data_IF_405842993079
#
_entry.id   IF_405842993079
#
_cell.length_a   1.000
_cell.length_b   1.000
_cell.length_c   1.000
_cell.angle_alpha   90.00
_cell.angle_beta   90.00
_cell.angle_gamma   90.00
#
_symmetry.space_group_name_H-M   'P 1'
#
loop_
_entity.id
_entity.type
_entity.pdbx_description
1 polymer ?
#
# COMPACT_ATOMS: atom_id res chain seq x y z
N UNK A 1 6.67 32.91 24.09
CA UNK A 1 6.00 33.23 22.86
C UNK A 1 5.70 32.13 22.01
N UNK A 2 4.50 32.16 21.14
CA UNK A 2 4.14 30.62 20.68
C UNK A 2 5.12 30.16 19.72
N UNK A 3 5.11 28.99 18.97
CA UNK A 3 5.84 28.21 18.23
C UNK A 3 5.27 28.33 16.84
N UNK A 4 5.31 29.57 16.25
CA UNK A 4 4.60 30.39 14.94
C UNK A 4 6.32 30.88 14.12
N UNK A 5 6.25 30.36 12.86
CA UNK A 5 7.31 32.06 12.32
C UNK A 5 6.82 33.65 12.33
N UNK A 6 7.59 34.15 11.91
CA UNK A 6 7.40 35.31 11.26
C UNK A 6 6.20 35.60 10.46
N UNK A 7 6.40 35.02 9.43
CA UNK A 7 5.28 34.98 7.98
C UNK A 7 5.09 33.35 8.05
N UNK A 8 4.21 33.09 6.69
CA UNK A 8 4.23 31.67 6.27
C UNK A 8 4.53 31.32 5.45
N UNK A 9 4.99 29.97 5.42
CA UNK A 9 5.04 29.01 4.14
C UNK A 9 4.32 28.83 3.11
N UNK A 10 4.21 29.36 2.29
CA UNK A 10 3.59 29.28 1.10
C UNK A 10 3.56 29.11 0.41
N UNK A 11 4.75 28.22 -0.20
CA UNK A 11 5.26 27.16 -0.99
C UNK A 11 4.41 26.06 -0.99
N UNK A 12 3.81 25.62 -1.86
CA UNK A 12 2.76 24.02 -2.78
C UNK A 12 3.46 23.17 -2.88
N UNK A 13 3.51 22.31 -2.03
CA UNK A 13 4.07 20.77 -3.02
C UNK A 13 2.44 20.14 -3.38
N UNK A 14 2.59 19.86 -4.84
CA UNK A 14 1.18 19.47 -5.45
C UNK A 14 1.60 18.74 -6.17
N UNK A 15 1.17 17.50 -6.35
CA UNK A 15 1.11 15.85 -7.01
C UNK A 15 -0.25 15.62 -7.63
N UNK A 16 -0.34 15.34 -8.54
CA UNK A 16 -1.56 15.14 -9.30
C UNK A 16 -1.50 13.54 -10.18
N UNK A 17 -2.29 12.83 -10.82
CA UNK A 17 -2.27 12.04 -11.42
C UNK A 17 -3.76 11.16 -12.07
N UNK A 18 -3.65 10.01 -12.46
CA UNK A 18 -5.16 9.49 -12.97
C UNK A 18 -4.76 7.55 -12.33
N UNK A 19 -5.37 6.98 -12.53
CA UNK A 19 -5.43 5.52 -12.04
C UNK A 19 -5.71 4.92 -13.05
N UNK A 20 -4.87 3.40 -13.19
CA UNK A 20 -5.23 2.39 -14.56
C UNK A 20 -7.11 2.62 -14.50
N UNK A 21 -7.72 2.70 -14.00
CA UNK A 21 -8.98 2.78 -14.13
C UNK A 21 -9.65 4.23 -15.15
N UNK A 22 -9.12 5.28 -14.76
CA UNK A 22 -9.21 6.26 -15.03
C UNK A 22 -9.56 7.64 -14.38
N UNK A 23 -9.36 7.32 -12.89
CA UNK A 23 -9.80 8.16 -12.05
C UNK A 23 -9.05 8.94 -11.46
N UNK A 24 -9.12 11.05 -12.04
CA UNK A 24 -8.30 11.38 -11.75
C UNK A 24 -7.78 11.70 -10.26
N UNK A 25 -6.76 12.39 -10.03
CA UNK A 25 -6.90 12.88 -8.33
C UNK A 25 -5.23 14.02 -8.52
N UNK A 26 -5.53 14.68 -7.53
CA UNK A 26 -4.92 15.59 -7.24
C UNK A 26 -4.53 15.30 -5.64
N UNK A 27 -3.46 16.38 -5.04
CA UNK A 27 -3.25 16.90 -3.46
C UNK A 27 -2.10 17.79 -3.62
N UNK A 28 -2.48 18.59 -2.74
CA UNK A 28 -1.16 19.58 -2.27
C UNK A 28 -1.12 19.70 -0.58
N UNK A 29 0.10 19.67 -0.67
CA UNK A 29 0.51 20.16 0.85
C UNK A 29 1.21 21.58 0.94
N UNK A 30 0.94 22.38 2.31
CA UNK A 30 1.83 24.00 2.58
C UNK A 30 1.73 23.83 4.34
N UNK A 31 3.28 24.49 4.50
CA UNK A 31 3.47 24.15 5.89
C UNK A 31 2.83 25.18 6.56
N UNK A 32 2.58 26.34 6.27
CA UNK A 32 1.89 27.45 6.97
C UNK A 32 2.59 28.18 7.90
N UNK A 33 2.36 28.61 8.91
CA UNK A 33 2.52 29.19 9.92
C UNK A 33 3.85 28.28 10.84
N UNK A 34 3.56 27.03 10.86
CA UNK A 34 4.33 26.05 11.70
C UNK A 34 5.77 26.15 11.22
N UNK A 35 6.66 25.98 12.23
CA UNK A 35 7.71 26.04 12.26
C UNK A 35 8.26 25.00 11.92
N UNK A 36 7.75 23.44 11.60
CA UNK A 36 8.07 22.68 11.02
C UNK A 36 6.84 21.93 10.15
N UNK A 37 6.94 21.55 8.89
CA UNK A 37 6.05 20.32 7.99
C UNK A 37 5.73 19.05 8.78
N UNK A 38 5.01 18.78 9.58
CA UNK A 38 4.91 17.23 9.97
C UNK A 38 3.83 16.54 9.51
N UNK A 39 2.90 16.97 8.82
CA UNK A 39 1.94 16.21 7.53
C UNK A 39 2.96 15.52 6.77
N UNK A 40 2.14 14.26 6.04
CA UNK A 40 2.67 12.99 4.84
C UNK A 40 1.35 12.97 4.21
N UNK A 41 1.24 12.40 2.71
CA UNK A 41 0.69 11.93 2.30
C UNK A 41 0.88 10.43 1.22
N UNK A 42 0.31 9.70 0.82
CA UNK A 42 0.08 8.75 0.20
C UNK A 42 -0.52 9.26 -1.01
N UNK A 43 -0.13 8.92 -2.09
CA UNK A 43 -0.88 8.71 -3.58
C UNK A 43 -0.42 7.09 -4.35
N UNK A 44 -1.04 6.30 -3.82
CA UNK A 44 -0.87 5.10 -4.70
C UNK A 44 -2.27 4.70 -5.39
N UNK A 45 -1.85 4.72 -6.42
CA UNK A 45 -2.89 4.93 -7.77
C UNK A 45 -2.96 3.78 -8.35
N UNK A 46 -2.26 1.97 -7.93
CA UNK A 46 -2.50 1.00 -7.95
C UNK A 46 -2.05 0.37 -7.15
N UNK A 47 -2.84 -0.91 -6.40
CA UNK A 47 -2.19 -2.23 -5.22
C UNK A 47 -1.97 -3.43 -5.88
N UNK A 48 -0.81 -3.80 -5.02
CA UNK A 48 -1.18 -5.42 -5.15
C UNK A 48 -0.52 -5.87 -3.67
N UNK A 49 -0.56 -7.30 -3.59
CA UNK A 49 -0.24 -7.71 -2.66
C UNK A 49 0.99 -8.68 -2.48
N UNK A 50 2.18 -8.74 -1.81
CA UNK A 50 3.16 -9.55 -1.48
C UNK A 50 3.19 -10.47 -1.25
N UNK A 51 3.50 -11.83 -1.87
CA UNK A 51 3.13 -13.31 -0.63
C UNK A 51 4.62 -13.68 -1.08
N UNK A 52 5.29 -13.96 0.15
CA UNK A 52 6.63 -14.70 0.72
C UNK A 52 6.93 -15.76 -0.17
N UNK A 53 7.87 -15.89 -1.06
CA UNK A 53 7.82 -17.59 -1.58
C UNK A 53 8.81 -18.40 -0.67
N UNK A 54 8.46 -19.09 -0.12
CA UNK A 54 8.95 -20.68 0.39
C UNK A 54 10.12 -21.22 0.06
N UNK A 55 10.76 -21.63 1.08
CA UNK A 55 12.19 -22.22 0.17
C UNK A 55 11.67 -23.86 0.55
N UNK A 56 11.88 -24.21 -0.37
CA UNK A 56 12.00 -25.92 0.17
C UNK A 56 12.69 -26.29 1.55
N UNK A 57 12.48 -26.43 2.54
CA UNK A 57 13.00 -26.57 3.95
C UNK A 57 12.54 -25.60 4.54
N UNK A 58 11.80 -24.84 4.53
CA UNK A 58 11.24 -23.84 5.42
C UNK A 58 10.16 -24.27 6.26
N UNK A 59 10.43 -25.16 7.51
CA UNK A 59 9.56 -25.80 8.03
C UNK A 59 8.40 -25.03 8.61
N UNK A 60 6.90 -25.65 8.19
CA UNK A 60 6.10 -24.47 8.51
C UNK A 60 5.21 -24.62 10.01
N UNK A 61 5.49 -23.10 10.32
CA UNK A 61 4.27 -22.11 10.75
C UNK A 61 3.42 -21.54 9.94
N UNK A 62 2.34 -22.40 9.72
CA UNK A 62 1.47 -22.88 10.36
C UNK A 62 0.21 -21.44 10.24
N UNK A 63 -0.86 -22.25 9.64
CA UNK A 63 -2.08 -20.91 9.40
C UNK A 63 -2.63 -20.77 11.12
N UNK A 64 -2.63 -19.31 11.33
CA UNK A 64 -3.44 -19.15 12.67
C UNK A 64 -4.72 -17.76 12.44
N UNK A 65 -5.35 -18.33 12.29
CA UNK A 65 -6.82 -17.18 12.30
C UNK A 65 -6.21 -16.44 13.72
N UNK A 66 -5.57 -15.28 13.40
CA UNK A 66 -5.43 -14.77 14.82
C UNK A 66 -5.81 -12.93 14.51
N UNK A 67 -6.51 -12.31 14.90
CA UNK A 67 -7.12 -11.09 14.88
C UNK A 67 -6.13 -9.97 15.48
N UNK A 68 -5.11 -10.49 14.28
CA UNK A 68 -3.65 -9.38 14.65
C UNK A 68 -3.80 -8.48 13.62
N UNK A 69 -4.16 -7.18 13.80
CA UNK A 69 -4.02 -6.00 13.27
C UNK A 69 -2.56 -5.70 13.77
N UNK A 70 -2.04 -6.22 14.90
CA UNK A 70 -0.53 -6.23 15.28
C UNK A 70 0.01 -7.69 14.97
N UNK A 71 0.05 -8.34 13.36
CA UNK A 71 1.30 -9.03 12.87
C UNK A 71 2.09 -7.11 12.65
N UNK A 72 2.67 -7.67 13.70
CA UNK A 72 4.28 -6.97 13.76
C UNK A 72 4.72 -7.73 12.46
N UNK A 73 4.80 -6.94 10.94
CA UNK A 73 5.60 -7.15 10.05
C UNK A 73 7.09 -6.98 10.21
N UNK A 74 7.81 -7.56 11.38
CA UNK A 74 9.05 -7.86 11.94
C UNK A 74 9.83 -6.86 10.53
N UNK A 75 10.05 -5.74 11.18
CA UNK A 75 10.59 -5.08 9.82
C UNK A 75 12.08 -5.58 9.78
N UNK A 76 11.57 -6.13 8.70
CA UNK A 76 13.00 -6.84 7.85
C UNK A 76 14.03 -5.46 8.06
N UNK A 77 14.61 -5.04 8.97
CA UNK A 77 15.80 -3.92 8.79
C UNK A 77 17.08 -4.73 7.44
N UNK A 78 16.76 -3.89 6.72
CA UNK A 78 17.76 -4.17 5.64
C UNK A 78 19.43 -3.68 6.29
N UNK A 79 19.20 -4.34 7.87
CA UNK A 79 20.73 -4.06 8.49
C UNK A 79 21.44 -5.01 8.02
N UNK A 80 22.54 -4.91 7.33
CA UNK A 80 23.62 -5.87 7.45
C UNK A 80 24.00 -7.52 7.94
N UNK A 81 22.98 -7.82 7.98
CA UNK A 81 22.85 -9.02 8.21
C UNK A 81 22.57 -10.51 7.51
N UNK A 82 23.66 -10.36 6.73
CA UNK A 82 24.25 -11.90 5.98
C UNK A 82 23.49 -12.82 5.23
N UNK A 83 22.15 -12.50 5.19
CA UNK A 83 20.92 -13.23 4.81
C UNK A 83 20.66 -13.18 3.46
N UNK A 84 20.27 -14.19 2.21
CA UNK A 84 19.72 -14.15 1.37
C UNK A 84 18.43 -13.10 1.18
N UNK A 85 18.16 -12.76 -0.04
CA UNK A 85 17.21 -11.36 0.17
C UNK A 85 15.94 -12.54 0.07
N UNK A 86 15.00 -12.00 0.76
CA UNK A 86 13.41 -12.73 0.71
C UNK A 86 13.28 -12.52 -0.67
N UNK A 87 12.33 -13.52 -1.34
CA UNK A 87 11.46 -13.50 -2.55
C UNK A 87 10.19 -13.09 -2.62
N UNK A 88 9.54 -12.18 -3.37
CA UNK A 88 8.31 -11.68 -2.90
C UNK A 88 7.59 -12.11 -4.47
N UNK A 89 6.52 -12.88 -4.41
CA UNK A 89 5.66 -12.34 -5.73
C UNK A 89 4.58 -11.28 -5.41
N UNK A 90 4.40 -10.78 -6.48
CA UNK A 90 3.29 -9.49 -6.64
C UNK A 90 2.20 -10.07 -6.84
N UNK A 91 1.01 -9.74 -6.60
CA UNK A 91 -0.34 -10.40 -6.94
C UNK A 91 -1.13 -8.91 -7.18
N UNK A 92 -1.83 -8.48 -8.44
CA UNK A 92 -2.05 -6.91 -8.50
C UNK A 92 -3.53 -7.32 -7.71
N UNK A 93 -4.46 -6.05 -7.79
CA UNK A 93 -5.29 -5.97 -7.42
C UNK A 93 -5.89 -4.76 -8.01
N UNK A 94 -6.44 -4.67 -9.32
CA UNK A 94 -6.93 -4.29 -10.24
C UNK A 94 -8.39 -3.54 -9.60
N UNK A 95 -8.14 -1.94 -10.10
CA UNK A 95 -9.46 -1.29 -9.62
C UNK A 95 -9.36 -0.56 -8.06
N UNK A 96 -8.07 -0.75 -7.42
CA UNK A 96 -7.75 -0.57 -6.10
C UNK A 96 -6.61 0.82 -6.12
N UNK A 97 -6.74 1.59 -5.57
CA UNK A 97 -6.06 2.72 -5.41
C UNK A 97 -6.15 3.00 -3.94
N UNK A 98 -4.60 3.95 -3.31
CA UNK A 98 -4.80 3.98 -1.71
C UNK A 98 -4.11 5.24 -1.74
N UNK A 99 -5.34 6.40 -0.71
CA UNK A 99 -4.79 7.71 -1.19
C UNK A 99 -5.10 8.06 0.42
N UNK A 100 -3.71 8.36 1.11
CA UNK A 100 -3.88 8.73 3.01
C UNK A 100 -3.54 10.06 3.29
N UNK A 101 -3.66 10.93 4.39
CA UNK A 101 -3.21 12.00 4.86
C UNK A 101 -2.50 11.92 6.15
N UNK A 102 -1.69 11.97 6.34
CA UNK A 102 -0.52 12.02 8.03
C UNK A 102 -0.72 13.30 8.66
N UNK A 103 -1.63 13.25 9.77
CA UNK A 103 -0.95 14.91 10.48
C UNK A 103 -0.59 14.13 11.54
N UNK A 104 1.09 15.22 11.36
CA UNK A 104 2.30 14.63 12.62
C UNK A 104 1.80 15.94 13.88
N UNK A 105 2.17 15.44 15.21
CA UNK A 105 1.66 16.11 16.17
C UNK A 105 2.95 15.58 16.95
N UNK A 106 4.30 16.40 17.51
CA UNK A 106 5.21 16.36 18.40
C UNK A 106 6.45 15.93 17.70
N UNK A 107 6.45 16.23 16.51
CA UNK A 107 7.99 15.70 15.41
C UNK A 107 6.96 15.22 14.17
N UNK A 108 7.48 15.06 12.88
CA UNK A 108 7.07 14.39 11.99
C UNK A 108 7.32 12.67 11.45
N UNK A 109 8.05 12.49 12.62
CA UNK A 109 8.57 10.94 12.22
C UNK A 109 7.74 10.19 12.01
N UNK A 110 6.68 10.48 12.71
CA UNK A 110 5.06 9.01 12.73
C UNK A 110 4.37 9.60 11.58
N UNK A 111 4.33 10.20 11.09
CA UNK A 111 3.88 11.31 10.02
C UNK A 111 4.34 10.12 8.66
N UNK A 112 5.56 10.84 8.39
CA UNK A 112 6.95 10.08 7.46
C UNK A 112 6.55 8.48 7.57
N UNK A 113 6.95 7.85 9.04
CA UNK A 113 7.25 6.60 8.61
C UNK A 113 6.38 6.17 8.08
N UNK A 114 4.53 6.57 8.77
CA UNK A 114 3.65 5.79 8.13
C UNK A 114 3.13 6.34 6.56
N UNK A 115 3.41 7.14 6.20
CA UNK A 115 3.28 7.56 4.72
C UNK A 115 4.36 6.72 3.89
N UNK A 116 5.72 5.98 3.85
CA UNK A 116 6.98 5.77 3.58
C UNK A 116 6.27 3.93 3.59
N UNK A 117 5.80 3.50 4.60
CA UNK A 117 6.02 2.00 5.18
C UNK A 117 4.49 1.68 4.71
N UNK A 118 3.38 2.36 4.97
CA UNK A 118 2.25 1.77 5.00
C UNK A 118 1.68 0.90 3.70
N UNK A 119 2.09 0.91 2.31
CA UNK A 119 1.83 0.11 1.15
C UNK A 119 2.49 -0.88 1.66
N UNK A 120 3.70 -0.68 2.08
CA UNK A 120 4.69 -2.05 2.25
C UNK A 120 4.10 -3.12 3.09
N UNK A 121 3.72 -2.21 4.16
CA UNK A 121 3.13 -3.31 5.50
C UNK A 121 1.86 -3.93 5.09
N UNK A 122 0.70 -3.26 4.26
CA UNK A 122 -0.70 -4.04 3.87
C UNK A 122 -0.09 -4.61 2.49
N UNK A 123 0.51 -4.71 1.91
CA UNK A 123 0.60 -5.78 0.95
C UNK A 123 1.35 -6.82 1.35
N UNK A 124 1.82 -6.89 2.33
CA UNK A 124 2.15 -8.23 2.97
C UNK A 124 1.47 -8.61 4.06
N UNK A 125 0.55 -8.06 4.60
CA UNK A 125 -0.67 -8.67 5.37
C UNK A 125 -1.37 -10.25 4.66
N UNK A 126 -1.64 -11.51 5.63
CA UNK A 126 -1.80 -12.49 5.43
C UNK A 126 -3.39 -12.07 4.54
N UNK A 127 -4.15 -11.54 5.19
CA UNK A 127 -5.50 -10.97 4.83
C UNK A 127 -5.60 -10.49 3.77
N UNK A 128 -4.65 -9.54 3.53
CA UNK A 128 -4.71 -8.58 2.14
C UNK A 128 -3.82 -9.54 0.65
N UNK A 129 -3.25 -10.61 1.54
CA UNK A 129 -2.76 -11.81 0.24
C UNK A 129 -4.02 -12.32 -0.03
N UNK A 130 -4.93 -13.40 0.98
CA UNK A 130 -6.02 -13.76 0.49
C UNK A 130 -6.56 -13.16 -0.14
N UNK A 131 -7.14 -12.27 0.29
CA UNK A 131 -8.16 -11.14 -0.50
C UNK A 131 -7.71 -10.76 -2.32
N UNK A 132 -6.38 -10.77 -2.81
CA UNK A 132 -5.89 -10.46 -3.62
C UNK A 132 -6.13 -11.61 -4.69
N UNK A 133 -5.70 -12.58 -4.03
CA UNK A 133 -6.19 -13.86 -4.71
C UNK A 133 -7.71 -14.32 -5.07
N UNK A 134 -8.33 -13.87 -3.96
CA UNK A 134 -9.91 -14.22 -4.33
C UNK A 134 -10.33 -13.47 -5.22
N UNK A 135 -10.29 -12.07 -5.06
CA UNK A 135 -9.91 -11.24 -6.36
C UNK A 135 -9.55 -11.37 -7.86
N UNK A 136 -8.77 -12.32 -7.76
CA UNK A 136 -7.97 -12.82 -9.23
C UNK A 136 -9.02 -14.37 -9.37
N UNK A 137 -9.07 -15.19 -9.07
CA UNK A 137 -10.04 -16.26 -9.26
C UNK A 137 -11.03 -15.91 -9.23
N UNK A 138 -11.95 -14.92 -8.59
CA UNK A 138 -13.32 -13.99 -9.35
C UNK A 138 -13.46 -13.56 -10.56
N UNK A 139 -11.99 -12.93 -11.31
CA UNK A 139 -11.73 -11.95 -12.33
C UNK A 139 -11.85 -13.43 -13.45
N UNK A 140 -11.47 -13.98 -13.07
CA UNK A 140 -11.05 -15.38 -14.03
C UNK A 140 -12.21 -16.50 -14.25
N UNK A 141 -13.00 -16.19 -13.25
CA UNK A 141 -13.87 -17.25 -13.47
C UNK A 141 -15.54 -16.23 -14.11
N UNK A 142 -15.63 -15.01 -14.18
CA UNK A 142 -16.03 -14.18 -14.62
C UNK A 142 -15.50 -13.84 -16.30
N UNK A 143 -14.62 -14.13 -16.49
CA UNK A 143 -13.94 -14.07 -17.99
C UNK A 143 -14.28 -15.17 -18.79
N UNK A 144 -14.19 -16.62 -17.83
CA UNK A 144 -14.43 -17.76 -18.54
C UNK A 144 -16.18 -17.50 -18.73
N UNK A 145 -16.55 -17.56 -18.26
CA UNK A 145 -18.58 -17.17 -17.98
C UNK A 145 -18.55 -16.50 -19.44
N UNK A 146 -18.60 -15.21 -19.06
CA UNK A 146 -18.29 -14.50 -20.64
C UNK A 146 -17.52 -14.94 -21.91
N UNK A 147 -16.71 -16.14 -22.46
CA UNK A 147 -15.82 -16.51 -23.10
C UNK A 147 -17.41 -17.80 -23.55
N UNK A 148 -17.68 -18.17 -22.50
CA UNK A 148 -18.87 -19.47 -22.59
C UNK A 148 -20.10 -18.80 -23.49
N UNK A 149 -20.24 -18.00 -22.39
CA UNK A 149 -21.93 -17.15 -23.75
C UNK A 149 -21.53 -16.47 -24.88
N UNK A 150 -20.48 -15.35 -24.94
CA UNK A 150 -19.88 -15.21 -26.60
C UNK A 150 -19.92 -16.76 -27.70
N UNK A 151 -19.36 -18.01 -27.12
CA UNK A 151 -18.69 -19.07 -27.75
C UNK A 151 -20.32 -19.50 -28.63
N UNK A 152 -21.70 -19.34 -28.16
CA UNK A 152 -22.68 -19.32 -28.43
C UNK A 152 -23.70 -19.15 -29.74
N UNK A 153 -23.07 -18.42 -30.41
CA UNK A 153 -23.92 -17.11 -31.02
C UNK A 153 -22.91 -17.63 -32.67
N UNK A 154 -22.64 -18.86 -32.56
CA UNK A 154 -22.08 -19.15 -34.22
C UNK A 154 -23.15 -20.59 -34.78
N UNK A 155 -24.16 -20.32 -34.84
CA UNK A 155 -24.55 -21.22 -35.86
C UNK A 155 -25.86 -21.10 -36.80
#
# INVERSE_FOLDING_TARGET
MGNLLGAPVTEKETHRGCTPEGLAWGVSSMQGWRIHMEDAHICQPFLYAEERIAKKGDGGGGGGDGDDNNDDAKMDDEGDGGGEPKKFVKIPVPGHSLFAVYDGHGGSFAAEYSGMNFCRVLARQVKFVKYAKMFREESERKKKEEEEKNGGEED
#
